data_IF_296986848578
#
_entry.id   IF_296986848578
#
_cell.length_a   1.000
_cell.length_b   1.000
_cell.length_c   1.000
_cell.angle_alpha   90.00
_cell.angle_beta   90.00
_cell.angle_gamma   90.00
#
_symmetry.space_group_name_H-M   'P 1'
#
loop_
_entity.id
_entity.type
_entity.pdbx_description
1 polymer ?
#
# COMPACT_ATOMS: atom_id res chain seq x y z
N UNK A 1 0.82 10.72 -13.52
CA UNK A 1 1.48 9.95 -12.43
C UNK A 1 0.86 8.90 -12.05
N UNK A 2 0.86 7.79 -12.11
CA UNK A 2 0.00 6.30 -12.14
C UNK A 2 0.51 5.17 -11.69
N UNK A 3 2.34 5.83 -11.58
CA UNK A 3 2.65 4.05 -10.94
C UNK A 3 2.22 2.84 -10.00
N UNK A 4 1.33 3.72 -8.70
CA UNK A 4 0.84 2.39 -8.21
C UNK A 4 -0.81 2.71 -8.42
N UNK A 5 -1.30 2.83 -9.28
CA UNK A 5 -3.39 3.53 -9.52
C UNK A 5 -3.30 1.89 -9.75
N UNK A 6 -4.61 1.43 -9.82
CA UNK A 6 -5.22 -0.03 -10.02
C UNK A 6 -5.59 -0.85 -9.19
N UNK A 7 -5.81 -1.84 -9.24
CA UNK A 7 -6.31 -3.18 -8.62
C UNK A 7 -4.62 -3.89 -8.73
N UNK A 8 -4.63 -4.68 -6.70
CA UNK A 8 -3.32 -5.47 -5.87
C UNK A 8 -3.83 -5.94 -5.91
N UNK A 9 -3.67 -7.35 -5.66
CA UNK A 9 -4.08 -8.85 -4.90
C UNK A 9 -2.87 -8.80 -4.13
N UNK A 10 -3.54 -9.12 -2.86
CA UNK A 10 -2.56 -9.26 -1.46
C UNK A 10 -1.69 -10.46 -1.75
N UNK A 11 -1.72 -11.07 -0.87
CA UNK A 11 -0.92 -12.07 -0.21
C UNK A 11 -1.97 -12.97 0.57
N UNK A 12 -2.83 -12.75 1.25
CA UNK A 12 -3.80 -12.99 1.53
C UNK A 12 -5.01 -13.39 0.14
N UNK A 13 -4.96 -13.02 -0.96
CA UNK A 13 -5.87 -13.20 -1.99
C UNK A 13 -6.71 -11.83 -2.16
N UNK A 14 -6.92 -10.94 -1.26
CA UNK A 14 -7.87 -9.76 -1.11
C UNK A 14 -7.19 -8.57 -2.42
N UNK A 15 -7.94 -8.05 -3.07
CA UNK A 15 -7.88 -7.03 -4.22
C UNK A 15 -8.09 -5.59 -3.71
N UNK A 16 -7.09 -4.74 -3.85
CA UNK A 16 -7.15 -3.98 -2.99
C UNK A 16 -7.27 -2.60 -4.17
N UNK A 17 -8.00 -1.61 -4.38
CA UNK A 17 -7.65 -0.69 -5.56
C UNK A 17 -7.10 0.59 -4.64
N UNK A 18 -5.87 0.93 -5.61
CA UNK A 18 -5.29 2.12 -5.37
C UNK A 18 -5.70 3.41 -6.39
N UNK A 19 -5.66 4.61 -5.89
CA UNK A 19 -6.14 5.14 -6.79
C UNK A 19 -5.29 6.92 -6.40
N UNK A 20 -5.09 8.11 -7.27
CA UNK A 20 -4.46 8.96 -6.84
C UNK A 20 -5.27 10.15 -6.76
N UNK A 21 -5.00 11.09 -5.80
CA UNK A 21 -5.76 12.01 -5.80
C UNK A 21 -5.20 13.45 -4.88
N UNK A 22 -5.05 14.60 -5.36
CA UNK A 22 -4.29 16.03 -4.60
C UNK A 22 -2.78 15.11 -4.30
N UNK A 23 -2.11 14.98 -5.18
CA UNK A 23 -0.80 14.54 -5.16
C UNK A 23 -0.70 13.11 -4.26
N UNK A 24 -1.79 12.22 -3.65
CA UNK A 24 -1.38 11.71 -3.14
C UNK A 24 -1.77 9.84 -3.37
N UNK A 25 -1.39 8.80 -3.30
CA UNK A 25 -2.31 7.34 -3.59
C UNK A 25 -2.83 7.06 -1.88
N UNK A 26 -3.79 6.72 -2.60
CA UNK A 26 -5.01 6.14 -1.53
C UNK A 26 -5.10 4.47 -1.81
N UNK A 27 -5.32 3.47 -0.86
CA UNK A 27 -6.04 2.10 -1.07
C UNK A 27 -7.01 1.83 -0.22
N UNK A 28 -8.07 1.08 -0.96
CA UNK A 28 -9.41 0.48 -0.56
C UNK A 28 -9.52 -0.78 -0.62
N UNK A 29 -9.96 -1.66 -0.01
CA UNK A 29 -10.10 -2.88 0.37
C UNK A 29 -11.71 -3.01 -0.59
N UNK A 30 -12.13 -4.52 -0.97
CA UNK A 30 -13.32 -4.55 -1.09
C UNK A 30 -14.48 -4.26 -0.95
N UNK A 31 -14.60 -3.78 0.50
CA UNK A 31 -15.21 -3.64 1.62
C UNK A 31 -15.52 -2.09 1.43
N UNK A 32 -14.40 -1.25 0.67
CA UNK A 32 -14.49 -0.10 0.78
C UNK A 32 -13.55 0.64 2.03
N UNK A 33 -13.27 -0.09 3.08
CA UNK A 33 -12.29 0.19 4.46
C UNK A 33 -11.14 0.84 3.56
N UNK A 34 -10.49 1.72 3.79
CA UNK A 34 -9.07 2.37 4.11
C UNK A 34 -7.93 1.69 4.10
N UNK A 35 -7.06 1.04 3.18
CA UNK A 35 -6.01 0.01 3.62
C UNK A 35 -4.99 0.63 3.35
N UNK A 36 -4.34 1.28 2.22
CA UNK A 36 -3.46 2.67 2.21
C UNK A 36 -3.79 4.08 2.63
N UNK A 37 -2.67 4.89 2.80
CA UNK A 37 -3.34 5.94 3.65
C UNK A 37 -1.89 7.13 3.04
N UNK A 38 -2.55 7.99 2.24
CA UNK A 38 -1.95 9.34 2.38
C UNK A 38 0.18 8.86 1.67
N UNK A 39 0.07 7.95 0.80
CA UNK A 39 1.18 7.59 0.25
C UNK A 39 1.57 9.03 -0.51
N UNK A 40 2.94 9.23 -0.24
CA UNK A 40 3.54 10.69 -1.09
C UNK A 40 5.03 10.41 -0.95
N UNK A 41 5.35 10.72 -1.96
CA UNK A 41 6.80 11.15 -2.21
C UNK A 41 7.81 11.46 -1.58
N UNK A 42 8.85 11.25 -0.79
CA UNK A 42 9.08 12.03 0.20
C UNK A 42 10.43 11.44 0.34
N UNK A 43 11.46 12.63 0.30
CA UNK A 43 13.16 12.15 0.69
C UNK A 43 13.68 10.93 -0.86
N UNK A 44 13.55 10.79 -1.65
CA UNK A 44 13.59 9.64 -2.76
C UNK A 44 12.57 8.59 -2.56
N UNK A 45 11.66 8.49 -1.45
CA UNK A 45 11.35 7.33 -1.49
C UNK A 45 9.16 7.92 -1.08
N UNK A 46 8.76 6.90 -1.86
CA UNK A 46 6.90 7.09 -1.29
C UNK A 46 6.69 5.85 -0.15
N UNK A 47 6.30 7.10 0.67
CA UNK A 47 5.52 6.95 2.21
C UNK A 47 4.57 7.26 2.48
N UNK A 48 3.87 6.44 3.45
CA UNK A 48 2.17 6.23 4.00
C UNK A 48 2.47 5.64 5.63
N UNK A 49 0.77 5.22 4.82
CA UNK A 49 0.45 3.92 5.76
C UNK A 49 -0.18 2.87 5.59
N UNK A 50 -0.25 1.93 5.98
CA UNK A 50 -0.87 0.68 5.46
C UNK A 50 -1.35 0.31 6.97
N UNK A 51 -2.85 -0.53 6.53
CA UNK A 51 -3.51 -1.25 7.78
C UNK A 51 -4.47 -2.61 6.99
N UNK A 52 -3.81 -3.71 7.74
CA UNK A 52 -4.36 -4.77 7.82
C UNK A 52 -5.65 -4.64 8.82
N UNK A 53 -6.93 -4.65 8.24
CA UNK A 53 -8.23 -4.70 8.80
C UNK A 53 -8.49 -5.87 9.62
N UNK A 54 -8.23 -7.33 9.40
CA UNK A 54 -8.34 -8.58 10.05
C UNK A 54 -7.62 -8.46 10.97
N UNK A 55 -6.25 -8.36 11.41
CA UNK A 55 -5.63 -8.11 12.26
C UNK A 55 -5.81 -7.02 13.30
N UNK A 56 -5.90 -5.64 13.01
CA UNK A 56 -6.34 -4.87 13.51
C UNK A 56 -4.62 -3.62 13.42
N UNK A 57 -3.85 -4.03 12.58
CA UNK A 57 -2.52 -3.50 12.57
C UNK A 57 -2.49 -2.65 11.35
N UNK A 58 -2.07 -1.41 12.39
CA UNK A 58 -1.60 -0.20 11.32
C UNK A 58 -0.68 0.19 11.31
N UNK A 59 0.97 0.66 10.32
CA UNK A 59 1.68 1.04 10.63
C UNK A 59 2.36 2.07 9.53
N UNK A 60 3.47 2.56 9.48
CA UNK A 60 3.98 3.59 8.29
C UNK A 60 4.55 2.44 7.16
N UNK A 61 4.34 2.62 6.33
CA UNK A 61 4.63 2.11 5.18
C UNK A 61 5.57 2.98 3.74
N UNK A 62 7.10 2.02 2.93
CA UNK A 62 7.48 2.53 1.63
C UNK A 62 6.80 1.18 1.11
N UNK A 63 6.38 2.11 -0.13
CA UNK A 63 6.18 1.31 -1.39
C UNK A 63 6.79 1.53 -2.84
N UNK A 64 7.64 0.41 -3.44
CA UNK A 64 8.37 0.48 -4.58
C UNK A 64 7.92 -0.82 -5.74
N UNK A 65 7.77 0.03 -6.73
CA UNK A 65 7.21 -1.24 -7.84
C UNK A 65 8.09 -1.80 -8.57
N UNK A 66 8.09 -2.67 -8.83
CA UNK A 66 9.24 -4.06 -8.78
C UNK A 66 8.60 -5.19 -10.02
N UNK A 67 8.63 -4.53 -11.02
CA UNK A 67 7.92 -5.15 -12.46
C UNK A 67 6.65 -5.11 -11.98
N UNK A 68 5.58 -6.20 -11.66
CA UNK A 68 4.37 -6.69 -11.68
C UNK A 68 4.25 -6.54 -10.16
N UNK A 69 5.20 -6.42 -9.89
CA UNK A 69 4.94 -7.03 -7.64
C UNK A 69 4.86 -5.30 -7.56
N UNK A 70 4.26 -5.02 -6.38
CA UNK A 70 4.43 -4.16 -5.44
C UNK A 70 4.66 -3.93 -3.72
N UNK A 71 6.04 -3.89 -4.06
CA UNK A 71 7.12 -4.41 -2.72
C UNK A 71 5.94 -2.88 -1.90
N UNK A 72 5.57 -3.59 -0.57
CA UNK A 72 5.26 -2.75 0.85
C UNK A 72 5.84 -3.27 1.88
N UNK A 73 7.17 -2.38 2.56
CA UNK A 73 7.87 -2.27 3.46
C UNK A 73 6.63 -1.56 4.80
N UNK A 74 6.47 -2.60 5.45
CA UNK A 74 5.51 -2.09 6.36
C UNK A 74 5.85 -1.64 8.07
N UNK A 75 6.49 -0.87 8.80
CA UNK A 75 7.09 -0.53 10.13
C UNK A 75 5.93 -0.14 11.33
N UNK A 76 6.83 -0.80 12.47
CA UNK A 76 5.69 -0.05 13.56
C UNK A 76 6.88 -0.35 14.71
N UNK A 77 6.99 0.79 15.25
CA UNK A 77 8.47 0.94 16.03
C UNK A 77 9.66 0.06 15.44
N UNK A 78 10.19 -0.42 16.28
CA UNK A 78 11.16 -1.18 15.56
C UNK A 78 11.11 -2.59 14.93
N UNK A 79 9.72 -3.21 14.69
CA UNK A 79 9.22 -4.53 13.81
C UNK A 79 9.23 -3.13 12.24
N UNK A 80 9.54 -4.20 11.53
CA UNK A 80 9.45 -4.52 9.78
C UNK A 80 8.74 -6.06 9.14
N UNK A 81 7.89 -5.61 8.55
CA UNK A 81 7.05 -6.55 7.73
C UNK A 81 7.55 -6.27 6.33
N UNK A 82 7.36 -6.75 5.31
CA UNK A 82 7.82 -6.62 3.83
C UNK A 82 6.06 -7.43 3.11
N UNK A 83 5.76 -7.32 2.50
CA UNK A 83 4.73 -8.28 1.15
C UNK A 83 5.05 -7.71 0.21
N UNK A 84 4.14 -8.44 -0.41
CA UNK A 84 4.31 -8.40 -2.23
C UNK A 84 2.75 -8.15 -2.32
N UNK A 85 2.09 -7.25 -3.50
CA UNK A 85 0.96 -7.23 -3.81
C UNK A 85 1.23 -7.42 -5.57
N UNK A 86 0.27 -8.17 -5.82
CA UNK A 86 0.44 -8.48 -7.78
C UNK A 86 -0.04 -7.41 -8.22
N UNK A 87 -0.19 -7.32 -9.25
CA UNK A 87 -0.87 -6.56 -10.34
C UNK A 87 -2.57 -7.22 -10.88
N UNK A 88 -3.26 -7.01 -10.71
CA UNK A 88 -4.16 -7.35 -11.58
C UNK A 88 -4.58 -6.57 -13.08
#
# INVERSE_FOLDING_TARGET
>A
MIIFAGKWKTEEGFIITITYSNGKFSGLDPKGRPTLYNVRFEKNEWKGTVENHDTGQKGNCEMYLQGKKLKIVANKGIFSKTFYWVKQ
#
